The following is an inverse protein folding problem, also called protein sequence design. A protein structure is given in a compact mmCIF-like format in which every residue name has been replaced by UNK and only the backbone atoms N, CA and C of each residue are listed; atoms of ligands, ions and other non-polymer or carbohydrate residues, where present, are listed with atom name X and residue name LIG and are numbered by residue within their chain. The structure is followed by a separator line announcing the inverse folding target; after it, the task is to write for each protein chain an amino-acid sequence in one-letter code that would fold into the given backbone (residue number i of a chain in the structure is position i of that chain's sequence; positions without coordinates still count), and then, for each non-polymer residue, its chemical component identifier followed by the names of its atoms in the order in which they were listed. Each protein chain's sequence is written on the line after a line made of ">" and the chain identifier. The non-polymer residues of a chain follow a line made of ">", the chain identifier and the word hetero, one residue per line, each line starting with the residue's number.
data_IF_606359498074
#
_entry.id   IF_606359498074
#
_cell.length_a   1.000
_cell.length_b   1.000
_cell.length_c   1.000
_cell.angle_alpha   90.00
_cell.angle_beta   90.00
_cell.angle_gamma   90.00
#
_symmetry.space_group_name_H-M   'P 1'
#
loop_
_entity.id
_entity.type
_entity.pdbx_description
1 polymer ?
#
# COMPACT_ATOMS: atom_id res chain seq x y z
N UNK A 1 -0.37 34.06 31.04
CA UNK A 1 0.67 35.83 30.80
C UNK A 1 1.92 35.21 30.87
N UNK A 2 1.89 33.63 32.00
CA UNK A 2 3.55 33.41 32.01
C UNK A 2 3.96 32.81 30.60
N UNK A 3 3.09 32.19 29.81
CA UNK A 3 3.46 31.06 28.13
C UNK A 3 3.83 32.85 27.60
N UNK A 4 2.86 33.87 27.39
CA UNK A 4 2.57 34.64 26.40
C UNK A 4 4.48 35.38 26.69
N UNK A 5 4.60 36.02 27.67
CA UNK A 5 6.10 36.43 28.03
C UNK A 5 7.36 35.35 27.46
N UNK A 6 7.12 33.60 27.60
CA UNK A 6 7.65 32.70 27.70
C UNK A 6 8.46 32.48 25.94
N UNK A 7 7.09 32.56 25.12
CA UNK A 7 7.27 32.56 23.77
C UNK A 7 7.82 33.84 23.11
N UNK A 8 7.87 34.69 23.86
CA UNK A 8 8.66 35.95 23.40
C UNK A 8 10.06 36.72 24.00
N UNK A 9 10.15 35.51 24.98
CA UNK A 9 11.89 35.73 25.50
C UNK A 9 12.66 36.40 24.75
N UNK A 10 12.64 35.39 23.27
CA UNK A 10 13.61 35.86 21.94
C UNK A 10 13.75 37.27 21.76
N UNK A 11 12.85 38.39 21.79
CA UNK A 11 12.65 39.59 21.43
C UNK A 11 13.57 40.35 22.19
N UNK A 12 14.55 41.29 21.85
CA UNK A 12 15.67 42.00 22.23
C UNK A 12 15.28 43.47 21.65
N UNK A 13 14.54 43.58 20.65
CA UNK A 13 14.45 44.79 19.91
C UNK A 13 13.65 45.78 21.06
N UNK A 14 13.69 46.97 21.59
CA UNK A 14 13.22 47.74 22.12
C UNK A 14 11.82 48.04 21.94
N UNK A 15 11.60 48.48 20.69
CA UNK A 15 10.46 48.66 19.72
C UNK A 15 9.58 47.32 19.98
N UNK A 16 9.72 46.32 20.07
CA UNK A 16 9.34 44.73 20.01
C UNK A 16 8.76 44.23 21.63
N UNK A 17 9.73 44.81 22.57
CA UNK A 17 9.09 44.46 23.62
C UNK A 17 8.54 45.76 24.52
N UNK A 18 8.03 46.88 24.07
CA UNK A 18 7.70 47.93 24.27
C UNK A 18 6.26 47.79 24.40
N UNK A 19 6.23 47.34 22.68
CA UNK A 19 4.72 47.02 21.92
C UNK A 19 4.30 45.87 22.71
N UNK A 20 4.77 44.43 22.98
CA UNK A 20 4.49 43.72 23.97
C UNK A 20 3.74 44.01 25.03
N UNK A 21 4.76 44.54 25.78
CA UNK A 21 4.41 45.30 27.26
C UNK A 21 3.40 45.76 27.42
N UNK A 22 2.87 46.69 26.35
CA UNK A 22 1.62 47.50 26.46
C UNK A 22 0.35 46.58 26.42
N UNK A 23 0.38 45.57 25.12
CA UNK A 23 -0.21 44.79 25.04
C UNK A 23 -0.92 43.86 26.44
N UNK A 24 0.36 43.05 26.95
CA UNK A 24 0.03 42.90 27.96
C UNK A 24 -0.51 43.56 29.45
N UNK A 25 0.09 44.58 29.84
CA UNK A 25 -0.81 45.99 30.26
C UNK A 25 -2.41 45.53 29.94
N UNK A 26 -2.57 46.45 28.59
CA UNK A 26 -4.01 46.33 28.15
C UNK A 26 -4.88 44.92 28.34
N UNK A 27 -4.42 44.03 28.31
CA UNK A 27 -4.92 42.29 28.44
C UNK A 27 -5.36 42.31 30.32
N UNK A 28 -4.24 42.65 30.85
CA UNK A 28 -4.61 42.94 32.62
C UNK A 28 -5.27 43.73 33.09
N UNK A 29 -5.65 44.89 32.11
CA UNK A 29 -6.49 45.68 32.94
C UNK A 29 -7.91 45.78 31.92
N UNK A 30 -8.31 44.51 31.23
CA UNK A 30 -9.43 44.13 31.08
C UNK A 30 -9.85 42.20 32.15
N UNK A 31 -8.65 42.07 32.75
CA UNK A 31 -8.80 40.72 33.76
C UNK A 31 -9.32 41.70 34.85
N UNK A 32 -9.19 42.87 35.42
CA UNK A 32 -8.97 43.29 36.27
C UNK A 32 -10.41 43.91 36.89
N UNK A 33 -11.06 44.32 35.56
CA UNK A 33 -12.35 44.80 35.34
C UNK A 33 -13.22 43.44 35.60
N UNK A 34 -12.93 42.42 34.71
CA UNK A 34 -13.72 41.09 35.00
C UNK A 34 -13.85 41.12 36.71
N UNK A 35 -12.70 41.37 37.56
CA UNK A 35 -12.76 40.51 38.79
C UNK A 35 -13.51 41.90 40.02
N UNK A 36 -13.52 42.97 38.99
CA UNK A 36 -14.11 43.61 39.78
C UNK A 36 -15.35 43.99 39.67
N UNK A 37 -16.38 42.59 38.97
CA UNK A 37 -17.61 42.46 38.28
C UNK A 37 -18.15 43.29 37.29
N UNK A 38 -17.36 43.49 36.41
CA UNK A 38 -17.99 44.43 34.89
C UNK A 38 -18.73 43.27 34.06
N UNK A 39 -19.76 43.36 34.24
CA UNK A 39 -20.66 42.46 33.88
C UNK A 39 -20.22 42.65 31.73
N UNK A 40 -19.91 43.10 31.39
CA UNK A 40 -19.30 43.41 29.84
C UNK A 40 -18.20 42.79 29.67
N UNK A 41 -17.51 42.86 30.12
CA UNK A 41 -16.10 42.19 30.08
C UNK A 41 -16.08 41.00 30.68
N UNK A 42 -16.54 40.64 31.46
CA UNK A 42 -16.93 39.11 31.47
C UNK A 42 -17.58 38.47 30.36
N UNK A 43 -18.84 39.18 29.75
CA UNK A 43 -19.31 38.91 28.94
C UNK A 43 -18.23 37.94 27.54
N UNK A 44 -17.24 38.91 27.03
CA UNK A 44 -15.83 39.22 26.31
C UNK A 44 -15.46 38.14 26.64
N UNK A 45 -15.32 38.23 28.18
CA UNK A 45 -13.97 37.48 28.64
C UNK A 45 -14.78 35.09 28.30
N UNK A 46 -15.89 35.62 28.72
CA UNK A 46 -16.94 34.11 28.50
C UNK A 46 -16.70 33.53 26.98
N UNK A 47 -17.04 34.60 25.81
CA UNK A 47 -16.58 34.70 24.42
C UNK A 47 -15.55 33.98 24.09
N UNK A 48 -14.66 34.68 24.51
CA UNK A 48 -13.33 33.93 23.84
C UNK A 48 -12.98 32.39 24.69
N UNK A 49 -13.44 32.52 25.58
CA UNK A 49 -13.36 31.18 26.72
C UNK A 49 -13.73 30.05 25.72
N UNK A 50 -15.00 30.26 25.34
CA UNK A 50 -15.77 29.09 23.52
C UNK A 50 -15.09 28.91 22.96
N UNK A 51 -14.80 30.15 22.40
CA UNK A 51 -13.40 30.01 21.46
C UNK A 51 -12.79 29.45 21.47
N UNK A 52 -11.60 29.40 22.89
CA UNK A 52 -10.76 28.77 22.93
C UNK A 52 -10.70 27.57 23.12
N UNK A 53 -11.83 27.21 23.88
CA UNK A 53 -12.93 25.75 24.15
C UNK A 53 -12.86 24.78 23.06
N UNK A 54 -13.39 25.60 21.99
CA UNK A 54 -13.72 25.38 20.34
C UNK A 54 -12.75 24.69 19.69
N UNK A 55 -11.81 25.78 19.72
CA UNK A 55 -10.44 25.47 18.82
C UNK A 55 -9.96 24.78 19.70
N UNK A 56 -9.34 24.33 21.06
CA UNK A 56 -8.68 22.88 21.61
C UNK A 56 -9.26 21.98 21.42
N UNK A 57 -10.95 21.93 21.32
CA UNK A 57 -11.52 20.62 20.52
C UNK A 57 -11.54 20.02 19.42
N UNK A 58 -11.50 20.91 18.57
CA UNK A 58 -11.07 20.67 17.17
C UNK A 58 -9.65 20.41 16.91
N UNK A 59 -8.81 20.87 17.71
CA UNK A 59 -7.19 20.14 17.81
C UNK A 59 -7.17 19.02 17.87
N UNK A 60 -8.11 18.31 19.21
CA UNK A 60 -8.31 17.07 20.08
C UNK A 60 -8.81 16.22 18.80
N UNK A 61 -10.09 16.16 17.86
CA UNK A 61 -10.61 15.95 16.94
C UNK A 61 -9.46 15.96 15.69
N UNK A 62 -8.54 16.58 15.33
CA UNK A 62 -7.80 16.57 14.34
C UNK A 62 -6.67 15.52 14.52
N UNK A 63 -6.41 15.98 15.63
CA UNK A 63 -5.07 15.09 16.37
C UNK A 63 -5.78 13.45 16.48
N UNK A 64 -6.69 13.24 16.84
CA UNK A 64 -7.72 11.84 16.53
C UNK A 64 -7.57 11.30 15.10
N UNK A 65 -7.86 12.32 14.55
CA UNK A 65 -8.31 11.92 12.64
C UNK A 65 -6.79 11.63 12.02
N UNK A 66 -5.85 12.39 12.91
CA UNK A 66 -4.57 11.55 12.11
C UNK A 66 -3.85 10.81 12.79
N UNK A 67 -4.44 10.27 14.30
CA UNK A 67 -3.65 9.20 14.58
C UNK A 67 -4.66 8.38 14.04
N UNK A 68 -5.66 8.14 13.58
CA UNK A 68 -6.53 6.91 12.84
C UNK A 68 -6.26 7.13 11.62
N UNK A 69 -5.89 7.99 10.75
CA UNK A 69 -4.94 8.09 9.30
C UNK A 69 -3.57 7.48 9.11
N UNK A 70 -3.00 7.92 10.28
CA UNK A 70 -1.48 7.08 10.18
C UNK A 70 -1.52 5.34 10.45
N UNK A 71 -2.55 5.31 11.41
CA UNK A 71 -2.83 3.95 12.19
C UNK A 71 -3.74 3.13 10.86
N UNK A 72 -4.48 2.95 9.75
CA UNK A 72 -4.70 2.84 8.62
C UNK A 72 -3.69 2.93 7.65
N UNK A 73 -2.60 3.58 7.68
CA UNK A 73 -1.52 4.11 6.74
C UNK A 73 -0.76 2.79 7.21
N UNK A 74 -0.06 2.50 8.51
CA UNK A 74 0.50 1.24 9.07
C UNK A 74 -0.33 0.24 8.66
N UNK A 75 -1.62 -0.09 9.00
CA UNK A 75 -1.89 -1.61 8.32
C UNK A 75 -2.25 -1.84 6.73
N UNK A 76 -1.83 -0.86 6.14
CA UNK A 76 -1.99 -0.35 4.23
C UNK A 76 -0.76 -1.22 4.18
N UNK A 77 -0.03 -0.50 4.75
CA UNK A 77 1.81 -0.62 4.25
C UNK A 77 2.67 -2.18 5.19
N UNK A 78 1.73 -2.56 6.02
CA UNK A 78 1.96 -3.78 6.83
C UNK A 78 2.81 -4.65 5.78
N UNK A 79 3.89 -5.08 5.79
CA UNK A 79 3.94 -6.28 4.98
C UNK A 79 3.09 -7.51 5.52
N UNK A 80 2.29 -8.11 4.89
CA UNK A 80 1.96 -9.36 5.23
C UNK A 80 2.39 -10.61 4.16
N UNK A 81 2.79 -11.66 4.53
CA UNK A 81 3.67 -13.06 4.23
C UNK A 81 2.82 -13.52 3.22
N UNK A 82 2.64 -13.43 1.76
CA UNK A 82 1.81 -14.26 1.14
C UNK A 82 1.52 -15.45 1.10
N UNK A 83 2.69 -16.24 1.73
CA UNK A 83 2.61 -18.15 1.06
C UNK A 83 3.09 -18.73 0.07
N UNK A 84 4.25 -17.35 -0.20
CA UNK A 84 5.12 -17.93 -1.16
C UNK A 84 6.45 -17.27 -0.83
N UNK A 85 7.66 -17.97 -1.57
CA UNK A 85 9.02 -17.18 -1.42
C UNK A 85 9.38 -16.72 -2.43
N UNK A 86 10.39 -15.85 -2.65
CA UNK A 86 11.54 -15.37 -3.58
C UNK A 86 12.88 -16.17 -3.83
N UNK A 87 12.61 -16.93 -5.02
CA UNK A 87 13.65 -17.28 -5.05
C UNK A 87 15.06 -17.07 -4.92
N UNK A 88 16.26 -17.77 -4.24
CA UNK A 88 17.64 -16.75 -4.25
C UNK A 88 17.98 -16.48 -5.61
N UNK A 89 18.50 -15.12 -6.28
CA UNK A 89 19.39 -14.96 -6.81
C UNK A 89 20.55 -14.34 -6.77
N UNK A 90 21.69 -13.92 -7.70
CA UNK A 90 22.56 -12.73 -7.56
C UNK A 90 22.24 -11.81 -6.71
N UNK A 91 21.69 -11.65 -6.53
CA UNK A 91 21.03 -10.18 -5.53
C UNK A 91 20.48 -10.68 -4.29
N UNK A 92 20.26 -11.27 -4.31
CA UNK A 92 19.63 -11.53 -2.65
C UNK A 92 19.69 -13.23 -2.13
N UNK A 93 19.80 -13.68 -0.76
CA UNK A 93 19.25 -14.84 -0.67
C UNK A 93 17.83 -15.55 -0.35
N UNK A 94 17.93 -16.59 0.04
CA UNK A 94 16.09 -16.62 0.08
C UNK A 94 15.30 -16.30 1.09
N UNK A 95 14.49 -15.39 0.54
CA UNK A 95 13.45 -14.26 1.33
C UNK A 95 11.87 -14.54 1.23
N UNK A 96 11.67 -14.42 2.42
CA UNK A 96 10.18 -14.65 2.33
C UNK A 96 9.09 -13.46 0.84
N UNK A 97 8.55 -13.92 0.64
CA UNK A 97 7.47 -12.59 -0.72
C UNK A 97 6.12 -12.49 0.76
N UNK A 98 6.50 -11.45 0.61
CA UNK A 98 5.55 -10.18 1.55
C UNK A 98 5.05 -9.08 0.20
N UNK A 99 3.57 -9.28 0.69
CA UNK A 99 3.10 -7.68 0.13
C UNK A 99 2.29 -6.89 1.32
N UNK A 100 2.63 -5.38 1.12
CA UNK A 100 3.86 -4.65 0.07
C UNK A 100 5.53 -5.44 0.52
N UNK A 101 6.23 -5.16 -0.36
CA UNK A 101 7.49 -5.60 -0.47
C UNK A 101 8.30 -4.52 0.90
N UNK A 102 9.09 -4.76 1.47
CA UNK A 102 9.45 -3.90 2.44
C UNK A 102 10.48 -2.48 1.74
N UNK A 103 10.61 -1.57 1.94
CA UNK A 103 11.45 -0.64 0.89
C UNK A 103 13.16 -1.18 1.23
N UNK A 104 13.30 -1.64 2.62
CA UNK A 104 14.77 -1.97 2.50
C UNK A 104 15.16 -3.25 1.58
N UNK A 105 14.39 -3.83 1.68
CA UNK A 105 14.27 -5.46 1.01
C UNK A 105 14.66 -4.57 -0.67
N UNK A 106 13.43 -4.20 -0.70
CA UNK A 106 13.77 -3.35 -2.67
C UNK A 106 14.94 -2.88 -2.90
N UNK A 107 15.36 -1.67 -1.64
CA UNK A 107 16.36 -0.85 -1.66
C UNK A 107 17.88 -1.47 -1.79
N UNK A 108 17.42 -2.85 -1.21
CA UNK A 108 19.14 -3.55 -0.77
C UNK A 108 19.10 -4.19 -2.53
N UNK A 109 18.12 -4.75 -3.47
CA UNK A 109 18.38 -5.43 -4.57
C UNK A 109 18.61 -4.67 -5.62
N UNK A 110 18.09 -3.27 -5.36
CA UNK A 110 18.82 -1.66 -6.60
C UNK A 110 19.72 -1.45 -6.08
N UNK A 111 20.27 -1.60 -4.85
CA UNK A 111 21.67 -1.41 -5.03
C UNK A 111 22.19 -2.29 -5.13
N UNK A 112 22.38 -3.47 -4.96
CA UNK A 112 23.46 -4.61 -5.58
C UNK A 112 23.14 -4.77 -7.11
N UNK A 113 22.25 -4.58 -7.96
CA UNK A 113 21.96 -4.38 -8.77
C UNK A 113 23.20 -3.36 -9.46
N UNK A 114 23.09 -2.27 -9.24
CA UNK A 114 24.14 -1.08 -9.76
C UNK A 114 25.11 -1.30 -9.25
N UNK A 115 25.45 -1.54 -7.77
CA UNK A 115 26.86 -2.02 -7.56
C UNK A 115 27.73 -3.40 -8.79
N UNK A 116 27.44 -4.26 -9.05
CA UNK A 116 27.31 -5.50 -9.75
C UNK A 116 27.48 -4.64 -10.65
N UNK A 117 26.52 -3.84 -11.65
CA UNK A 117 26.85 -3.12 -12.88
C UNK A 117 28.16 -2.46 -12.80
N UNK A 118 28.79 -1.96 -12.35
CA UNK A 118 29.58 -0.54 -11.53
C UNK A 118 30.86 -1.73 -11.75
N UNK A 119 31.03 -3.05 -10.75
CA UNK A 119 31.93 -3.53 -10.88
C UNK A 119 32.47 -4.29 -12.13
N UNK A 120 31.37 -5.18 -13.23
CA UNK A 120 31.34 -5.25 -14.21
C UNK A 120 32.59 -4.48 -15.34
N UNK A 121 32.17 -3.17 -15.44
CA UNK A 121 32.41 -1.92 -16.16
C UNK A 121 34.13 -1.66 -15.19
N UNK A 122 34.37 -1.99 -13.53
CA UNK A 122 35.38 -1.73 -13.55
C UNK A 122 36.10 -2.65 -13.73
N UNK A 123 35.50 -3.91 -13.65
CA UNK A 123 37.03 -5.17 -14.30
C UNK A 123 37.17 -5.26 -15.71
N UNK A 124 35.91 -4.71 -16.77
CA UNK A 124 36.78 -4.43 -17.64
C UNK A 124 37.63 -3.48 -18.48
N UNK A 125 37.44 -2.44 -17.73
CA UNK A 125 39.02 -1.59 -17.44
C UNK A 125 39.86 -2.03 -16.80
N UNK A 126 40.37 -2.23 -15.58
CA UNK A 126 40.87 -2.96 -15.45
C UNK A 126 41.90 -4.28 -16.06
N UNK A 127 40.91 -4.59 -16.63
CA UNK A 127 41.88 -5.97 -17.30
C UNK A 127 42.25 -5.64 -18.93
N UNK A 128 41.50 -4.45 -19.70
CA UNK A 128 41.98 -3.36 -20.31
C UNK A 128 43.71 -2.79 -20.41
N UNK A 129 44.02 -1.99 -18.73
CA UNK A 129 44.80 -1.23 -18.02
C UNK A 129 46.07 -2.13 -18.07
N UNK A 130 45.60 -3.51 -17.30
CA UNK A 130 46.55 -4.57 -17.30
C UNK A 130 47.09 -5.17 -18.69
N UNK A 131 46.46 -5.63 -19.55
CA UNK A 131 46.73 -5.20 -21.32
C UNK A 131 47.59 -4.29 -21.83
N UNK A 132 47.23 -2.86 -21.59
CA UNK A 132 48.34 -2.11 -21.74
C UNK A 132 49.93 -2.31 -20.97
N UNK A 133 49.64 -2.56 -19.78
CA UNK A 133 50.92 -2.52 -19.00
C UNK A 133 51.94 -3.51 -20.09
N UNK A 134 50.95 -4.75 -19.88
CA UNK A 134 51.86 -5.67 -20.43
C UNK A 134 52.13 -5.54 -22.26
N UNK A 135 51.51 -5.07 -22.78
CA UNK A 135 52.18 -4.30 -24.52
C UNK A 135 53.39 -3.36 -24.22
N UNK A 136 53.48 -2.46 -22.86
CA UNK A 136 54.18 -1.42 -22.94
C UNK A 136 55.59 -2.07 -22.47
N UNK A 137 54.95 -2.94 -20.90
CA UNK A 137 56.68 -4.16 -20.83
C UNK A 137 57.26 -4.61 -21.92
N UNK A 138 56.80 -5.20 -23.16
CA UNK A 138 57.10 -5.94 -24.06
C UNK A 138 57.50 -5.02 -25.36
N UNK A 139 57.20 -4.16 -25.25
CA UNK A 139 57.57 -2.99 -25.85
C UNK A 139 59.26 -2.65 -25.63
N UNK A 140 58.94 -2.72 -24.36
CA UNK A 140 60.25 -1.88 -23.10
C UNK A 140 61.81 -3.19 -23.46
N UNK A 141 61.33 -4.32 -23.44
CA UNK A 141 62.23 -5.62 -23.43
C UNK A 141 62.60 -5.16 -25.17
N UNK A 142 61.58 -5.41 -25.89
CA UNK A 142 62.17 -5.59 -27.52
C UNK A 142 62.92 -4.56 -27.73
N UNK A 143 62.48 -2.86 -27.20
CA UNK A 143 63.63 -2.16 -27.35
C UNK A 143 64.78 -1.95 -26.55
N UNK A 144 64.58 -2.66 -25.48
CA UNK A 144 66.21 -2.53 -24.50
C UNK A 144 67.09 -3.82 -25.56
N UNK A 145 66.45 -4.96 -26.23
CA UNK A 145 67.35 -5.82 -27.15
C UNK A 145 67.90 -5.37 -28.53
N UNK A 146 66.95 -3.99 -28.95
CA UNK A 146 67.64 -3.17 -30.12
C UNK A 146 68.94 -2.30 -29.92
N UNK A 147 68.88 -2.13 -28.75
CA UNK A 147 69.81 -0.82 -28.21
C UNK A 147 71.19 -1.51 -27.64
N UNK A 148 71.80 -1.75 -28.85
CA UNK A 148 73.07 -2.15 -28.77
C UNK A 148 74.19 -1.51 -28.30
N UNK A 149 74.07 0.26 -28.05
CA UNK A 149 75.00 1.39 -28.15
C UNK A 149 74.64 1.90 -26.79
N UNK A 150 73.72 1.26 -26.48
CA UNK A 150 72.99 2.48 -24.64
C UNK A 150 72.54 1.50 -24.13
N UNK A 151 72.18 1.09 -22.50
CA UNK A 151 71.54 0.20 -21.98
C UNK A 151 70.48 0.90 -21.43
N UNK A 152 69.44 0.60 -22.33
CA UNK A 152 67.97 1.08 -22.17
C UNK A 152 67.67 0.39 -20.57
N UNK A 153 67.03 1.14 -19.60
CA UNK A 153 66.82 0.62 -18.50
C UNK A 153 64.71 1.15 -18.38
N UNK A 154 63.90 0.15 -19.01
CA UNK A 154 62.46 -0.15 -19.07
C UNK A 154 61.73 0.22 -17.86
N UNK A 155 60.91 1.43 -17.27
CA UNK A 155 60.44 1.65 -16.27
C UNK A 155 59.11 0.42 -16.13
N UNK A 156 58.67 0.16 -17.32
CA UNK A 156 57.71 -0.99 -16.80
C UNK A 156 58.07 -2.63 -16.78
N UNK A 157 59.59 -2.80 -17.22
CA UNK A 157 60.25 -3.74 -17.37
C UNK A 157 60.90 -4.10 -16.10
N UNK A 158 61.55 -3.19 -15.33
CA UNK A 158 61.93 -3.05 -13.97
C UNK A 158 61.23 -2.84 -12.96
N UNK A 159 59.98 -2.22 -12.97
CA UNK A 159 58.42 -1.93 -11.97
C UNK A 159 57.73 -2.29 -12.45
N UNK A 160 57.28 -3.47 -13.30
CA UNK A 160 56.37 -4.10 -13.88
C UNK A 160 55.13 -4.32 -13.01
N UNK A 161 55.70 -5.06 -11.75
CA UNK A 161 54.91 -5.67 -10.96
C UNK A 161 54.54 -4.75 -9.90
N UNK A 162 55.36 -3.51 -9.65
CA UNK A 162 54.55 -2.67 -8.83
C UNK A 162 53.14 -2.09 -9.64
N UNK A 163 53.10 -1.62 -11.36
CA UNK A 163 52.04 -1.34 -11.91
C UNK A 163 50.59 -2.47 -11.82
N UNK A 164 51.27 -3.81 -11.95
CA UNK A 164 50.09 -5.20 -11.95
C UNK A 164 49.67 -5.11 -10.97
N UNK A 165 50.87 -4.97 -9.61
CA UNK A 165 50.11 -5.90 -8.10
C UNK A 165 48.96 -4.78 -7.44
N UNK A 166 48.32 -3.63 -8.08
CA UNK A 166 47.16 -3.06 -7.36
C UNK A 166 46.04 -3.52 -8.42
N UNK A 167 46.50 -3.59 -9.80
CA UNK A 167 45.48 -3.97 -10.83
C UNK A 167 45.04 -5.58 -10.31
N UNK A 168 45.95 -6.20 -10.24
CA UNK A 168 45.74 -7.61 -9.68
C UNK A 168 44.71 -7.87 -7.93
N UNK A 169 45.40 -6.67 -7.53
CA UNK A 169 44.36 -6.84 -6.12
C UNK A 169 42.72 -6.52 -6.40
N UNK A 170 42.83 -5.13 -6.67
CA UNK A 170 41.35 -5.07 -6.97
C UNK A 170 40.51 -6.37 -7.98
N UNK A 171 41.31 -6.61 -9.28
CA UNK A 171 40.61 -8.23 -9.88
C UNK A 171 40.42 -8.87 -8.87
N UNK A 172 40.91 -9.32 -7.81
CA UNK A 172 40.61 -10.44 -6.72
C UNK A 172 39.62 -9.80 -6.09
N UNK A 173 39.52 -8.66 -5.56
CA UNK A 173 38.55 -8.29 -4.84
C UNK A 173 37.02 -8.44 -5.38
N UNK A 174 36.93 -8.15 -6.43
CA UNK A 174 35.58 -8.16 -7.88
C UNK A 174 35.59 -9.64 -7.87
N UNK A 175 36.39 -10.25 -7.83
CA UNK A 175 35.88 -11.72 -7.85
C UNK A 175 35.78 -12.14 -6.46
N UNK A 176 36.60 -11.93 -5.57
CA UNK A 176 35.72 -12.14 -4.49
C UNK A 176 34.20 -11.87 -4.13
N UNK A 177 33.91 -10.59 -4.90
CA UNK A 177 32.36 -10.16 -4.77
C UNK A 177 31.15 -11.10 -5.60
N UNK A 178 31.96 -11.34 -6.77
CA UNK A 178 30.96 -12.04 -7.68
C UNK A 178 31.17 -13.32 -7.08
N UNK A 179 32.01 -14.11 -6.40
CA UNK A 179 31.75 -15.61 -5.65
C UNK A 179 30.62 -15.39 -4.40
N UNK A 180 30.95 -14.60 -3.33
CA UNK A 180 29.44 -14.01 -2.58
C UNK A 180 28.31 -14.14 -3.50
N UNK A 181 28.08 -13.77 -4.53
CA UNK A 181 26.92 -13.12 -4.94
C UNK A 181 26.26 -14.62 -5.65
N UNK A 182 27.24 -15.27 -6.16
CA UNK A 182 27.04 -17.12 -6.39
C UNK A 182 26.63 -17.71 -4.97
N UNK A 183 27.47 -17.74 -4.06
CA UNK A 183 27.46 -18.31 -2.56
C UNK A 183 25.22 -18.18 -2.36
N UNK A 184 25.31 -16.34 -2.50
CA UNK A 184 23.68 -16.26 -2.07
C UNK A 184 23.10 -16.90 -3.37
N UNK A 185 23.17 -17.01 -4.19
CA UNK A 185 22.20 -17.96 -5.44
C UNK A 185 22.28 -19.30 -5.00
N UNK A 186 23.24 -19.49 -4.65
CA UNK A 186 23.04 -21.35 -3.80
C UNK A 186 22.73 -21.65 -2.35
N UNK A 187 22.46 -20.42 -1.82
CA UNK A 187 21.95 -20.48 -0.54
C UNK A 187 20.79 -21.42 -0.51
N UNK A 188 20.28 -22.23 0.27
CA UNK A 188 19.20 -23.01 0.51
C UNK A 188 18.07 -22.70 1.16
N UNK A 189 16.80 -22.54 1.71
CA UNK A 189 15.79 -21.60 2.28
C UNK A 189 16.00 -22.31 3.42
N UNK A 190 16.68 -21.64 4.82
CA UNK A 190 16.22 -22.03 6.08
C UNK A 190 15.22 -22.70 6.41
N UNK A 191 15.35 -23.70 7.09
CA UNK A 191 13.74 -24.62 7.88
C UNK A 191 13.16 -23.86 8.38
N UNK A 192 12.94 -22.94 9.14
CA UNK A 192 12.38 -21.68 9.82
C UNK A 192 11.61 -21.26 9.03
N UNK A 193 11.75 -20.28 7.74
CA UNK A 193 10.98 -19.98 7.01
C UNK A 193 10.66 -20.72 5.82
N UNK A 194 10.72 -21.89 5.67
CA UNK A 194 9.66 -22.93 5.21
C UNK A 194 8.59 -23.07 5.80
N UNK A 195 8.96 -23.18 7.36
CA UNK A 195 8.07 -23.31 8.33
C UNK A 195 7.17 -22.19 8.33
N UNK A 196 7.37 -20.95 8.10
CA UNK A 196 6.66 -19.67 8.65
C UNK A 196 6.05 -19.32 7.03
N UNK A 197 6.01 -19.76 6.20
CA UNK A 197 5.83 -20.03 4.72
C UNK A 197 4.34 -20.90 4.32
N UNK A 198 4.74 -22.04 5.14
CA UNK A 198 3.46 -23.12 5.43
C UNK A 198 2.78 -22.76 6.12
N UNK A 199 2.85 -21.95 7.37
CA UNK A 199 1.97 -21.76 7.86
C UNK A 199 0.98 -20.51 7.60
N UNK A 200 1.85 -19.68 7.14
CA UNK A 200 1.51 -18.00 5.91
C UNK A 200 0.10 -18.49 5.19
N UNK A 201 0.58 -20.04 4.64
CA UNK A 201 -0.32 -20.34 3.80
C UNK A 201 -1.34 -21.33 3.93
N UNK A 202 -1.38 -22.04 5.41
CA UNK A 202 -2.58 -22.61 6.28
C UNK A 202 -3.32 -21.51 6.50
N UNK A 203 -2.71 -20.61 7.35
CA UNK A 203 -4.18 -19.20 7.53
C UNK A 203 -4.62 -18.51 6.86
N UNK A 204 -3.90 -18.63 5.39
CA UNK A 204 -4.22 -18.22 4.32
C UNK A 204 -5.88 -18.77 3.85
N UNK A 205 -5.56 -20.24 3.44
CA UNK A 205 -6.24 -20.94 3.07
C UNK A 205 -7.80 -20.96 4.20
N UNK A 206 -7.28 -21.17 5.81
CA UNK A 206 -8.40 -21.01 6.70
C UNK A 206 -9.17 -19.62 6.35
N UNK A 207 -8.62 -18.80 6.44
CA UNK A 207 -9.07 -17.01 6.08
C UNK A 207 -9.73 -16.98 5.26
N UNK A 208 -9.17 -17.73 3.94
CA UNK A 208 -10.20 -17.83 2.91
C UNK A 208 -11.75 -18.90 2.99
N UNK A 209 -11.55 -20.18 3.63
CA UNK A 209 -12.25 -20.40 3.93
C UNK A 209 -13.71 -19.95 4.96
N UNK A 210 -13.32 -19.34 6.20
CA UNK A 210 -14.27 -18.02 6.70
C UNK A 210 -14.24 -17.33 6.34
N UNK A 211 -13.93 -16.62 5.37
CA UNK A 211 -14.50 -15.82 3.97
C UNK A 211 -15.77 -16.30 3.32
N UNK A 212 -15.85 -17.35 2.61
CA UNK A 212 -16.98 -18.37 2.25
C UNK A 212 -17.55 -18.86 3.06
N UNK A 213 -17.69 -19.46 4.42
CA UNK A 213 -18.44 -19.21 5.34
C UNK A 213 -19.99 -18.17 5.66
N UNK A 214 -18.72 -16.91 6.03
CA UNK A 214 -19.50 -15.57 5.88
C UNK A 214 -20.32 -15.68 5.30
N UNK A 215 -19.66 -15.60 3.54
CA UNK A 215 -20.65 -15.47 2.57
C UNK A 215 -21.58 -16.39 2.67
N UNK A 216 -21.51 -17.39 2.76
CA UNK A 216 -22.55 -18.68 3.35
C UNK A 216 -23.76 -18.31 3.92
N UNK A 217 -23.43 -17.31 5.12
CA UNK A 217 -24.37 -16.98 5.65
C UNK A 217 -25.05 -15.53 5.68
N UNK A 218 -25.08 -14.80 4.39
CA UNK A 218 -25.47 -14.14 3.74
C UNK A 218 -24.93 -12.61 4.39
N UNK A 219 -23.92 -12.94 4.96
CA UNK A 219 -22.76 -11.54 4.88
C UNK A 219 -22.21 -11.12 3.33
N UNK A 220 -22.08 -9.99 3.38
CA UNK A 220 -21.74 -9.36 1.72
C UNK A 220 -20.17 -9.09 1.66
N UNK A 221 -19.31 -10.43 1.68
CA UNK A 221 -17.56 -9.66 1.51
C UNK A 221 -17.47 -8.66 0.19
N UNK A 222 -16.37 -8.05 0.31
CA UNK A 222 -15.38 -7.73 -0.79
C UNK A 222 -15.43 -8.51 -2.25
N UNK A 223 -15.28 -9.58 -1.92
CA UNK A 223 -15.57 -10.74 -2.72
C UNK A 223 -16.96 -11.16 -3.06
N UNK A 224 -17.46 -10.99 -2.88
CA UNK A 224 -18.80 -11.12 -3.06
C UNK A 224 -19.19 -10.21 -4.07
N UNK A 225 -19.15 -8.94 -3.39
CA UNK A 225 -19.41 -7.54 -4.08
C UNK A 225 -18.51 -7.35 -5.50
N UNK A 226 -17.51 -7.87 -5.29
CA UNK A 226 -16.54 -7.94 -6.78
C UNK A 226 -17.08 -9.02 -7.65
N UNK A 227 -17.89 -10.04 -7.01
CA UNK A 227 -18.07 -10.93 -8.26
C UNK A 227 -19.49 -10.43 -8.75
N UNK A 228 -20.45 -9.76 -7.64
CA UNK A 228 -21.48 -9.05 -8.19
C UNK A 228 -21.27 -7.59 -9.56
N UNK A 229 -20.24 -7.23 -9.30
CA UNK A 229 -19.43 -6.30 -10.13
C UNK A 229 -19.09 -6.76 -11.24
N UNK A 230 -18.78 -7.57 -11.51
CA UNK A 230 -17.90 -8.41 -12.82
C UNK A 230 -19.17 -8.55 -13.82
N UNK A 231 -19.60 -8.16 -14.97
CA UNK A 231 -20.19 -7.73 -16.05
C UNK A 231 -19.77 -9.17 -16.98
N UNK A 232 -20.86 -9.35 -17.95
CA UNK A 232 -20.33 -10.32 -18.52
C UNK A 232 -19.54 -9.58 -20.08
N UNK A 233 -18.43 -10.39 -20.88
CA UNK A 233 -18.13 -10.04 -21.70
C UNK A 233 -18.33 -9.20 -22.73
N UNK A 234 -18.03 -7.71 -22.90
CA UNK A 234 -18.71 -6.88 -23.81
C UNK A 234 -19.12 -7.45 -25.23
N UNK A 235 -19.11 -8.28 -25.80
CA UNK A 235 -19.17 -9.44 -27.07
C UNK A 235 -20.73 -9.92 -26.67
N UNK A 236 -20.73 -10.69 -25.71
CA UNK A 236 -21.64 -10.96 -25.14
C UNK A 236 -22.80 -10.16 -24.54
N UNK A 237 -22.40 -9.08 -23.89
CA UNK A 237 -23.27 -8.32 -23.68
C UNK A 237 -24.37 -7.93 -24.30
N UNK A 238 -23.58 -7.49 -25.76
CA UNK A 238 -24.01 -6.90 -26.96
C UNK A 238 -25.15 -8.10 -27.25
N UNK A 239 -25.24 -9.03 -27.05
CA UNK A 239 -25.92 -10.16 -27.54
C UNK A 239 -26.94 -10.69 -26.57
N UNK A 240 -26.96 -10.05 -25.74
CA UNK A 240 -27.79 -10.35 -24.47
C UNK A 240 -28.63 -9.38 -24.39
N UNK A 241 -30.64 -10.14 -24.88
CA UNK A 241 -31.20 -9.10 -23.82
C UNK A 241 -30.95 -8.65 -23.07
N UNK A 242 -31.68 -7.81 -22.25
CA UNK A 242 -32.43 -7.22 -21.14
C UNK A 242 -32.50 -8.00 -19.62
N UNK A 243 -33.84 -8.65 -20.09
CA UNK A 243 -33.96 -10.26 -19.38
C UNK A 243 -32.62 -10.91 -19.53
N UNK A 244 -32.01 -11.29 -19.87
CA UNK A 244 -31.04 -12.09 -20.09
C UNK A 244 -29.79 -10.92 -19.16
N UNK A 245 -29.38 -10.25 -19.44
CA UNK A 245 -29.02 -9.17 -17.92
C UNK A 245 -29.40 -9.62 -16.54
N UNK A 246 -30.10 -8.85 -16.73
CA UNK A 246 -31.24 -9.05 -15.45
C UNK A 246 -30.41 -10.62 -14.50
N UNK A 247 -31.44 -11.34 -15.44
CA UNK A 247 -31.24 -12.92 -14.77
C UNK A 247 -29.62 -13.06 -14.60
N UNK A 248 -28.37 -12.70 -15.73
CA UNK A 248 -27.11 -12.80 -15.03
C UNK A 248 -26.51 -11.86 -14.05
N UNK A 249 -27.24 -10.83 -13.76
CA UNK A 249 -27.07 -9.96 -12.74
C UNK A 249 -27.13 -11.02 -11.40
N UNK A 250 -28.41 -10.97 -11.43
CA UNK A 250 -29.14 -12.10 -10.08
C UNK A 250 -28.04 -13.51 -9.90
N UNK A 251 -27.95 -14.02 -11.01
CA UNK A 251 -26.88 -15.44 -10.69
C UNK A 251 -25.56 -15.38 -10.05
N UNK A 252 -25.01 -14.11 -10.07
CA UNK A 252 -23.93 -13.23 -9.47
C UNK A 252 -24.00 -13.61 -7.97
N UNK A 253 -24.95 -13.21 -7.48
CA UNK A 253 -25.49 -13.40 -6.20
C UNK A 253 -25.20 -14.98 -5.60
N UNK A 254 -24.58 -14.70 -4.05
CA UNK A 254 -24.21 -16.18 -3.47
C UNK A 254 -25.68 -16.89 -2.80
N UNK A 255 -26.78 -16.59 -2.52
CA UNK A 255 -27.28 -17.36 -2.72
C UNK A 255 -28.23 -18.36 -3.82
N UNK A 256 -28.43 -19.53 -3.17
CA UNK A 256 -28.65 -20.70 -4.22
C UNK A 256 -30.34 -21.40 -3.87
N UNK A 257 -30.96 -20.14 -2.67
CA UNK A 257 -31.95 -20.64 -2.65
C UNK A 257 -33.13 -19.81 -3.23
N UNK A 258 -34.39 -20.10 -3.10
CA UNK A 258 -35.43 -18.76 -3.59
C UNK A 258 -35.53 -18.42 -5.23
N UNK A 259 -35.55 -17.46 -5.67
CA UNK A 259 -35.25 -17.06 -6.99
C UNK A 259 -34.08 -17.05 -7.23
N UNK A 260 -33.04 -16.44 -6.72
CA UNK A 260 -31.84 -16.61 -7.14
C UNK A 260 -31.04 -18.19 -7.31
N UNK A 261 -31.86 -18.95 -6.68
CA UNK A 261 -31.90 -20.70 -7.12
C UNK A 261 -32.17 -20.88 -8.48
N UNK A 262 -33.79 -20.51 -8.56
CA UNK A 262 -34.38 -20.71 -9.95
C UNK A 262 -33.49 -20.07 -11.08
N UNK A 263 -33.18 -18.57 -11.16
CA UNK A 263 -32.52 -18.14 -12.22
C UNK A 263 -31.14 -18.73 -12.30
N UNK A 264 -30.34 -19.00 -11.40
CA UNK A 264 -29.19 -20.44 -11.57
C UNK A 264 -29.33 -21.69 -12.36
N UNK A 265 -30.50 -22.19 -11.50
CA UNK A 265 -30.92 -23.32 -12.45
C UNK A 265 -31.06 -23.52 -14.19
N UNK A 266 -32.22 -21.94 -14.10
CA UNK A 266 -32.28 -21.57 -15.42
C UNK A 266 -31.49 -20.97 -16.55
N UNK A 267 -30.68 -20.99 -15.87
CA UNK A 267 -28.85 -20.64 -16.76
C UNK A 267 -28.25 -22.23 -16.67
N UNK A 268 -28.44 -22.86 -16.24
CA UNK A 268 -27.83 -24.05 -16.59
C UNK A 268 -26.85 -24.32 -15.01
N UNK A 269 -26.53 -22.95 -13.86
CA UNK A 269 -25.67 -23.90 -13.22
C UNK A 269 -26.11 -24.80 -12.36
N UNK A 270 -24.98 -25.62 -11.62
CA UNK A 270 -25.02 -26.76 -11.04
C UNK A 270 -25.25 -25.95 -9.12
N UNK A 271 -26.36 -26.40 -9.33
CA UNK A 271 -26.89 -25.82 -7.08
C UNK A 271 -26.03 -27.08 -6.40
N UNK A 272 -25.68 -26.98 -5.34
CA UNK A 272 -24.79 -27.97 -4.61
C UNK A 272 -26.28 -28.35 -3.42
N UNK A 273 -27.62 -28.05 -3.98
CA UNK A 273 -28.54 -28.82 -3.55
C UNK A 273 -29.58 -28.58 -4.58
N UNK A 274 -30.02 -29.76 -5.25
CA UNK A 274 -30.69 -29.09 -6.71
C UNK A 274 -32.01 -28.83 -6.02
N UNK A 275 -32.52 -29.40 -4.96
CA UNK A 275 -34.07 -28.96 -4.59
C UNK A 275 -34.21 -27.39 -3.58
N UNK A 276 -32.81 -26.56 -3.18
CA UNK A 276 -32.97 -25.14 -2.48
C UNK A 276 -33.97 -24.58 -2.66
N UNK A 277 -33.65 -24.27 -3.93
CA UNK A 277 -34.83 -23.14 -4.47
C UNK A 277 -36.43 -23.27 -4.48
N UNK A 278 -36.80 -24.64 -3.82
CA UNK A 278 -37.88 -25.25 -3.31
C UNK A 278 -38.53 -24.58 -1.75
N UNK A 279 -37.22 -24.41 -1.24
CA UNK A 279 -37.45 -23.80 -0.16
C UNK A 279 -38.17 -22.58 0.41
N UNK A 280 -38.55 -21.76 -0.41
CA UNK A 280 -38.80 -20.26 -0.67
C UNK A 280 -40.19 -20.83 -1.33
N UNK A 281 -40.55 -21.71 -2.34
CA UNK A 281 -41.91 -21.87 -3.00
C UNK A 281 -43.17 -22.03 -1.81
N UNK A 282 -42.63 -22.26 -0.30
CA UNK A 282 -43.51 -22.52 1.05
C UNK A 282 -43.87 -23.96 0.54
N UNK A 283 -44.51 -24.41 1.35
CA UNK A 283 -45.65 -25.71 1.64
C UNK A 283 -46.63 -25.23 0.86
N UNK A 284 -47.67 -26.12 -0.26
CA UNK A 284 -48.24 -25.98 -1.22
C UNK A 284 -49.56 -25.40 -0.06
N UNK A 285 -49.78 -25.58 1.60
CA UNK A 285 -50.60 -24.95 2.18
C UNK A 285 -50.36 -23.16 2.40
N UNK A 286 -49.53 -22.92 2.24
CA UNK A 286 -48.75 -21.87 2.44
C UNK A 286 -49.04 -20.64 1.26
N UNK A 287 -49.13 -20.99 -0.06
CA UNK A 287 -49.47 -20.61 -1.24
C UNK A 287 -50.28 -19.84 -1.43
N UNK A 288 -51.85 -19.87 -1.10
CA UNK A 288 -52.86 -19.01 -1.11
C UNK A 288 -52.54 -18.28 0.01
N UNK A 289 -52.07 -18.19 1.31
CA UNK A 289 -51.59 -16.96 2.51
C UNK A 289 -50.85 -16.21 1.78
N UNK A 290 -49.81 -16.78 0.75
CA UNK A 290 -48.32 -16.06 0.61
C UNK A 290 -48.84 -15.42 -0.65
N UNK A 291 -49.62 -15.42 -1.72
CA UNK A 291 -50.66 -14.54 -2.93
C UNK A 291 -51.77 -13.78 -2.66
N UNK A 292 -52.35 -13.85 -1.56
CA UNK A 292 -53.00 -13.03 -0.68
C UNK A 292 -51.94 -11.40 0.07
N UNK A 293 -51.01 -12.24 0.33
CA UNK A 293 -49.61 -10.76 1.22
C UNK A 293 -49.17 -10.63 -0.24
N UNK A 294 -49.05 -11.08 -1.28
CA UNK A 294 -48.29 -10.80 -2.73
C UNK A 294 -49.42 -9.50 -3.03
N UNK A 295 -50.40 -10.14 -3.17
CA UNK A 295 -51.47 -9.00 -3.94
C UNK A 295 -51.73 -7.65 -2.37
N UNK A 296 -51.60 -7.84 -1.84
CA UNK A 296 -51.51 -6.70 -0.36
C UNK A 296 -50.68 -5.69 -0.53
N UNK A 297 -49.22 -6.32 -0.91
CA UNK A 297 -48.29 -5.15 -1.17
C UNK A 297 -48.35 -4.83 -2.49
N UNK A 298 -48.77 -5.10 -3.72
CA UNK A 298 -49.10 -4.63 -4.90
C UNK A 298 -49.84 -3.90 -4.37
N UNK A 299 -51.43 -3.74 -3.98
CA UNK A 299 -52.32 -2.79 -3.85
C UNK A 299 -51.46 -1.74 -3.35
N UNK A 300 -51.10 -1.77 -2.15
CA UNK A 300 -50.36 -0.77 -1.06
C UNK A 300 -49.26 0.16 -2.08
N UNK A 301 -48.45 -0.75 -3.06
CA UNK A 301 -47.50 0.08 -3.88
C UNK A 301 -48.50 1.28 -4.90
N UNK A 302 -49.39 0.12 -5.47
CA UNK A 302 -49.92 1.02 -6.74
C UNK A 302 -50.61 2.10 -5.87
N UNK A 303 -51.34 1.90 -4.06
CA UNK A 303 -51.80 2.94 -3.66
C UNK A 303 -50.74 4.20 -3.55
N UNK A 304 -49.19 3.65 -2.83
CA UNK A 304 -48.33 5.28 -2.88
C UNK A 304 -47.84 5.63 -4.37
N UNK A 305 -47.91 4.48 -5.36
CA UNK A 305 -47.61 5.01 -6.92
C UNK A 305 -48.68 6.29 -7.28
N UNK A 306 -49.99 5.96 -6.67
CA UNK A 306 -51.28 6.95 -6.84
C UNK A 306 -51.04 8.01 -6.06
N UNK A 307 -50.94 8.05 -4.46
CA UNK A 307 -50.69 8.98 -3.83
C UNK A 307 -49.06 9.77 -3.88
N UNK A 308 -47.96 8.98 -4.45
CA UNK A 308 -46.88 9.91 -4.41
C UNK A 308 -47.11 11.09 -5.36
N UNK A 309 -46.99 12.42 -5.33
CA UNK A 309 -47.18 13.54 -6.15
C UNK A 309 -46.37 13.20 -6.99
N UNK A 310 -47.04 13.98 -8.35
CA UNK A 310 -46.17 14.09 -9.75
C UNK A 310 -45.22 14.85 -9.58
N UNK A 311 -44.90 15.36 -8.38
CA UNK A 311 -43.64 16.95 -8.38
C UNK A 311 -42.83 16.69 -7.35
N UNK A 312 -41.96 15.38 -7.65
CA UNK A 312 -40.69 15.64 -7.12
C UNK A 312 -39.56 15.13 -8.65
N UNK A 313 -39.85 16.19 -9.29
CA UNK A 313 -38.69 16.96 -10.46
C UNK A 313 -37.29 16.73 -9.42
N UNK A 314 -36.69 16.03 -8.74
CA UNK A 314 -35.64 15.78 -7.85
C UNK A 314 -34.44 16.32 -9.15
N UNK A 315 -33.86 17.71 -8.89
CA UNK A 315 -32.54 18.09 -9.48
C UNK A 315 -31.93 16.92 -9.67
N UNK A 316 -31.81 16.74 -11.16
CA UNK A 316 -30.68 15.85 -11.06
C UNK A 316 -29.16 16.14 -10.93
N UNK A 317 -28.70 15.57 -10.36
CA UNK A 317 -27.14 15.94 -9.76
C UNK A 317 -26.53 16.68 -11.12
N UNK A 318 -26.45 17.75 -11.47
CA UNK A 318 -25.58 18.25 -12.32
C UNK A 318 -24.24 17.98 -12.50
N UNK A 319 -23.82 16.84 -13.61
CA UNK A 319 -22.61 15.83 -14.42
C UNK A 319 -21.84 17.22 -14.36
#
# INVERSE_FOLDING_TARGET
>A
MRDFFRERKGVREQGGVTRDLKKAHARWDVFRKVKAGDKHFEAVCARYSRMIQGAALQAKTEARFQNELAWQERLRTRPVLTGAYLKPTLLHGPLPRVRPQPAHVTGMIVWRRKARERRLVKQELLQEQLKHVNLESEFERNLARDSKASPFEGAFDVYGDSWREPIAHDLLDIRRSFDQERKRSRTPFPRELLEQVKSARRAKIENKTRERERERRGEVTNRLLRQMRQRPPAHKLALMSPRQRRMDAIARGVSEVGYVGQVKRALGFKLRNPDAWKAEMGKPENREMLDRLAKEVEEENARRESEAPASADWPRPGI
#
